data_IF_356675459666
#
_entry.id   IF_356675459666
#
_cell.length_a   1.000
_cell.length_b   1.000
_cell.length_c   1.000
_cell.angle_alpha   90.00
_cell.angle_beta   90.00
_cell.angle_gamma   90.00
#
_symmetry.space_group_name_H-M   'P 1'
#
loop_
_entity.id
_entity.type
_entity.pdbx_description
1 polymer ?
#
# COMPACT_ATOMS: atom_id res chain seq x y z
N UNK A 1 -4.72 12.44 9.87
CA UNK A 1 -3.99 12.83 11.31
C UNK A 1 -2.77 13.24 10.83
N UNK A 2 -2.29 14.20 11.91
CA UNK A 2 -1.12 14.10 11.90
C UNK A 2 0.46 12.90 11.75
N UNK A 3 1.11 13.01 10.88
CA UNK A 3 2.21 12.44 10.84
C UNK A 3 2.85 11.84 12.35
N UNK A 4 3.31 12.83 13.10
CA UNK A 4 3.82 12.42 14.75
C UNK A 4 2.77 11.87 15.77
N UNK A 5 1.31 11.98 15.37
CA UNK A 5 0.43 11.19 16.28
C UNK A 5 0.07 10.12 15.78
N UNK A 6 0.09 10.04 14.48
CA UNK A 6 0.07 8.56 14.17
C UNK A 6 1.36 7.71 14.57
N UNK A 7 2.47 8.22 14.13
CA UNK A 7 3.63 7.78 14.80
C UNK A 7 3.62 7.21 16.25
N UNK A 8 3.69 8.18 17.08
CA UNK A 8 3.43 7.88 18.38
C UNK A 8 2.29 6.91 19.08
N UNK A 9 1.09 6.61 18.07
CA UNK A 9 0.09 5.35 18.27
C UNK A 9 0.43 4.51 17.81
N UNK A 10 1.35 4.15 16.86
CA UNK A 10 1.83 3.28 16.23
C UNK A 10 2.66 2.05 17.21
N UNK A 11 3.89 3.24 17.61
CA UNK A 11 4.83 2.80 18.24
C UNK A 11 4.26 2.56 19.74
N UNK A 12 3.32 3.33 20.24
CA UNK A 12 2.57 3.23 21.50
C UNK A 12 1.93 1.30 21.41
N UNK A 13 0.66 0.77 20.37
CA UNK A 13 -0.03 -0.04 20.24
C UNK A 13 0.84 -1.02 19.66
N UNK A 14 2.23 -1.21 18.91
CA UNK A 14 3.13 -1.76 18.09
C UNK A 14 4.22 -2.10 19.25
N UNK A 15 4.52 -1.92 20.04
CA UNK A 15 5.41 -1.97 21.41
C UNK A 15 6.89 -1.65 20.43
N UNK A 16 6.97 -0.46 19.53
CA UNK A 16 7.96 -0.65 19.21
C UNK A 16 9.10 0.24 19.69
N UNK A 17 9.99 -0.57 20.09
CA UNK A 17 11.40 0.07 21.29
C UNK A 17 12.49 0.82 20.20
N UNK A 18 12.16 1.33 19.21
CA UNK A 18 13.05 2.11 18.65
C UNK A 18 12.74 3.39 18.39
N UNK A 19 13.24 4.24 17.70
CA UNK A 19 12.70 5.59 17.62
C UNK A 19 11.80 6.54 17.34
N UNK A 20 11.72 7.54 16.57
CA UNK A 20 10.71 8.03 16.01
C UNK A 20 10.09 7.06 14.29
N UNK A 21 9.09 6.61 14.33
CA UNK A 21 8.61 6.10 13.04
C UNK A 21 7.86 7.13 11.91
N UNK A 22 8.13 8.24 11.88
CA UNK A 22 8.25 9.71 11.26
C UNK A 22 8.61 9.26 10.04
N UNK A 23 9.76 8.92 9.89
CA UNK A 23 9.84 9.01 8.19
C UNK A 23 9.85 7.88 7.39
N UNK A 24 9.87 6.87 8.47
CA UNK A 24 8.52 5.50 7.62
C UNK A 24 7.44 5.81 7.31
N UNK A 25 6.28 6.35 8.06
CA UNK A 25 5.31 7.32 7.89
C UNK A 25 5.67 8.01 6.20
N UNK A 26 6.18 9.03 6.64
CA UNK A 26 6.71 9.53 4.96
C UNK A 26 7.12 9.10 3.92
N UNK A 27 7.92 7.65 4.33
CA UNK A 27 8.24 7.14 3.45
C UNK A 27 7.61 6.29 2.21
N UNK A 28 6.09 5.86 3.21
CA UNK A 28 5.28 4.87 3.32
C UNK A 28 4.02 5.59 2.58
N UNK A 29 4.24 7.09 2.50
CA UNK A 29 3.27 8.04 1.87
C UNK A 29 3.59 8.95 0.82
N UNK A 30 5.02 8.54 0.24
CA UNK A 30 5.62 9.50 -0.64
C UNK A 30 5.61 8.53 -2.35
N UNK A 31 4.63 9.47 -3.11
CA UNK A 31 4.33 8.76 -4.42
C UNK A 31 5.59 8.22 -5.71
N UNK A 32 6.55 8.99 -5.29
CA UNK A 32 7.82 8.69 -5.98
C UNK A 32 8.51 7.77 -5.73
N UNK A 33 8.18 7.40 -4.43
CA UNK A 33 9.14 5.77 -4.02
C UNK A 33 8.31 4.88 -3.81
N UNK A 34 6.73 4.94 -4.14
CA UNK A 34 5.74 3.90 -4.38
C UNK A 34 4.87 3.74 -5.21
N UNK A 35 4.93 2.64 -5.90
CA UNK A 35 3.69 2.76 -6.66
C UNK A 35 2.41 3.14 -6.47
N UNK A 36 2.01 2.17 -5.24
CA UNK A 36 0.77 2.56 -4.79
C UNK A 36 0.85 2.87 -3.14
N UNK A 37 1.34 3.82 -3.15
CA UNK A 37 1.53 4.17 -1.30
C UNK A 37 0.23 3.70 -0.27
N UNK A 38 0.43 2.95 0.40
CA UNK A 38 -0.93 3.06 1.28
C UNK A 38 -1.26 3.85 2.16
N UNK A 39 -0.71 4.85 2.34
CA UNK A 39 -1.26 6.38 2.93
C UNK A 39 -1.40 7.52 1.69
N UNK A 40 -2.47 8.11 1.86
CA UNK A 40 -2.77 9.75 1.00
C UNK A 40 -1.98 10.69 2.02
N UNK A 41 -0.86 11.93 1.54
CA UNK A 41 -0.63 12.43 2.36
C UNK A 41 -1.67 13.69 2.36
N UNK A 42 -1.06 14.77 3.14
CA UNK A 42 -1.98 16.05 3.23
C UNK A 42 -1.07 16.64 3.60
N UNK A 43 -0.54 17.70 2.85
CA UNK A 43 0.68 18.66 2.89
C UNK A 43 1.74 18.36 1.86
N UNK A 44 3.16 18.79 1.80
CA UNK A 44 4.08 18.38 1.74
C UNK A 44 4.71 17.56 2.21
N UNK A 45 4.73 16.44 1.11
CA UNK A 45 5.43 14.95 1.27
C UNK A 45 7.05 15.08 0.11
N UNK A 46 6.97 16.06 -0.40
CA UNK A 46 8.21 16.24 -1.40
C UNK A 46 7.99 15.31 -2.53
N UNK A 47 8.45 15.83 -3.50
CA UNK A 47 8.84 14.76 -4.97
C UNK A 47 10.05 13.89 -5.65
N UNK A 48 9.68 13.40 -6.85
CA UNK A 48 11.39 13.36 -7.23
C UNK A 48 12.47 13.83 -7.31
N UNK A 49 12.01 15.16 -7.60
CA UNK A 49 13.43 16.20 -7.78
C UNK A 49 13.54 16.57 -6.70
N UNK A 50 12.80 16.86 -5.92
CA UNK A 50 12.54 17.32 -4.25
C UNK A 50 11.98 16.84 -3.53
N UNK A 51 12.96 15.91 -2.76
CA UNK A 51 12.27 14.22 -1.90
C UNK A 51 11.95 14.86 -0.48
N UNK A 52 12.45 16.34 -0.08
CA UNK A 52 12.18 16.50 1.04
C UNK A 52 10.54 16.60 1.61
N UNK A 53 10.61 16.35 2.70
CA UNK A 53 9.32 16.78 3.43
C UNK A 53 8.93 17.59 4.35
N UNK A 54 7.85 17.83 4.27
CA UNK A 54 7.94 19.12 5.60
C UNK A 54 7.62 18.37 6.87
N UNK A 55 8.04 19.46 8.05
CA UNK A 55 7.99 18.77 9.22
C UNK A 55 7.43 18.04 9.69
N UNK A 56 6.76 16.39 10.09
CA UNK A 56 5.81 15.58 10.83
C UNK A 56 4.54 16.38 11.43
N UNK A 57 4.89 17.53 12.19
CA UNK A 57 3.66 18.36 12.92
C UNK A 57 3.27 18.95 11.71
N UNK A 58 3.76 19.15 10.69
CA UNK A 58 2.51 20.18 10.07
C UNK A 58 1.97 19.23 9.05
N UNK A 59 3.20 18.25 8.45
CA UNK A 59 1.94 17.22 7.35
C UNK A 59 1.25 16.35 8.24
N UNK A 60 -0.04 15.83 7.33
CA UNK A 60 -0.77 15.11 7.81
C UNK A 60 -1.13 13.77 6.53
N UNK A 61 -1.54 12.04 7.30
CA UNK A 61 -2.18 11.43 6.82
C UNK A 61 -3.20 10.97 7.06
N UNK A 62 -3.79 10.42 5.73
CA UNK A 62 -4.87 8.98 5.98
C UNK A 62 -4.97 7.60 5.32
N UNK A 63 -5.48 6.87 5.49
CA UNK A 63 -5.26 5.71 4.64
C UNK A 63 -6.11 5.91 3.06
N UNK A 64 -5.26 5.42 2.02
CA UNK A 64 -5.33 5.11 0.65
C UNK A 64 -6.81 4.70 0.79
N UNK A 65 -7.81 4.86 0.04
CA UNK A 65 -8.67 4.18 -0.48
C UNK A 65 -8.35 2.86 -1.12
N UNK A 66 -7.24 2.61 -1.41
CA UNK A 66 -6.94 0.69 -2.09
C UNK A 66 -6.46 0.21 -1.18
N UNK A 67 -6.40 0.44 0.57
CA UNK A 67 -5.67 0.02 1.12
C UNK A 67 -6.81 -1.37 1.61
N UNK A 68 -7.77 -1.05 1.50
CA UNK A 68 -9.30 -2.13 2.07
C UNK A 68 -9.46 -3.18 0.34
N UNK A 69 -8.58 -2.70 -0.70
CA UNK A 69 -8.77 -3.45 -1.58
C UNK A 69 -7.39 -4.27 -1.89
N UNK A 70 -5.85 -3.75 -1.49
CA UNK A 70 -5.27 -4.32 -1.38
C UNK A 70 -4.98 -5.01 -0.31
N UNK A 71 -4.89 -5.15 0.72
CA UNK A 71 -5.29 -5.76 2.26
C UNK A 71 -6.31 -6.58 2.32
N UNK A 72 -5.66 -8.03 2.57
CA UNK A 72 -7.47 -8.61 2.88
C UNK A 72 -7.54 -9.90 3.85
N UNK A 73 -8.47 -10.30 4.79
CA UNK A 73 -7.92 -11.57 5.40
C UNK A 73 -7.00 -11.46 6.48
N UNK A 74 -7.57 -10.29 7.09
CA UNK A 74 -6.66 -9.94 8.46
C UNK A 74 -7.09 -11.06 9.35
N UNK A 75 -8.55 -11.45 8.96
CA UNK A 75 -8.69 -12.92 10.41
C UNK A 75 -7.92 -14.03 10.38
N UNK A 76 -7.22 -14.43 8.80
CA UNK A 76 -6.49 -15.10 8.72
C UNK A 76 -4.84 -15.48 8.65
N UNK A 77 -4.42 -13.66 9.54
CA UNK A 77 -3.29 -13.54 9.68
C UNK A 77 -2.68 -14.49 11.13
N UNK A 78 -1.51 -14.49 11.15
CA UNK A 78 -1.18 -15.11 12.35
C UNK A 78 -0.36 -13.92 13.41
N UNK A 79 -1.15 -13.98 14.13
CA UNK A 79 -0.90 -13.38 15.20
C UNK A 79 0.26 -13.28 16.02
N UNK A 80 0.89 -11.86 16.76
CA UNK A 80 2.14 -11.97 17.59
C UNK A 80 1.64 -11.33 18.47
N UNK A 81 2.43 -11.61 20.01
CA UNK A 81 2.30 -10.99 20.97
C UNK A 81 3.75 -10.66 21.77
N UNK A 82 3.93 -9.79 22.23
CA UNK A 82 4.68 -9.18 23.24
C UNK A 82 4.35 -8.42 24.36
N UNK A 83 5.04 -8.78 25.68
CA UNK A 83 4.42 -8.25 26.95
C UNK A 83 2.94 -9.41 27.10
N UNK A 84 2.39 -9.98 26.45
CA UNK A 84 1.25 -10.56 26.99
C UNK A 84 -0.34 -10.23 26.09
N UNK A 85 0.08 -9.04 25.18
CA UNK A 85 -0.80 -8.05 24.32
C UNK A 85 -0.33 -8.30 22.90
N UNK A 86 -1.76 -8.87 22.07
CA UNK A 86 -1.55 -8.88 20.44
C UNK A 86 -0.94 -7.26 19.64
N UNK A 87 0.08 -7.50 18.94
CA UNK A 87 0.88 -6.90 18.62
C UNK A 87 0.19 -6.97 16.70
N UNK A 88 1.26 -5.93 15.57
CA UNK A 88 1.18 -6.15 14.56
C UNK A 88 1.41 -7.91 14.10
N UNK A 89 0.95 -8.72 13.12
CA UNK A 89 1.11 -9.78 12.72
C UNK A 89 2.17 -10.20 11.83
N UNK A 90 2.78 -11.53 12.06
CA UNK A 90 3.98 -11.64 11.27
C UNK A 90 4.33 -11.35 9.50
N UNK A 91 3.24 -10.94 9.05
CA UNK A 91 2.49 -10.46 8.04
C UNK A 91 1.70 -10.24 7.11
N UNK A 92 1.11 -9.38 6.41
CA UNK A 92 -0.66 -9.07 5.91
C UNK A 92 -0.59 -9.87 4.88
N UNK A 93 -1.57 -9.95 4.03
CA UNK A 93 -2.18 -10.66 3.23
C UNK A 93 -2.58 -9.91 2.27
N UNK A 94 -1.79 -9.23 1.18
CA UNK A 94 -2.10 -8.15 0.13
C UNK A 94 -2.50 -9.62 -0.99
N UNK A 95 -3.29 -8.64 -1.55
CA UNK A 95 -4.12 -9.20 -3.14
C UNK A 95 -2.74 -9.61 -4.19
N UNK A 96 -1.69 -8.67 -4.94
CA UNK A 96 -0.89 -8.39 -5.15
C UNK A 96 0.58 -8.60 -4.21
N UNK A 97 1.98 -9.13 -4.96
CA UNK A 97 3.00 -8.93 -4.15
C UNK A 97 3.80 -7.70 -3.71
N UNK A 98 3.45 -6.69 -2.71
CA UNK A 98 3.75 -5.65 -2.58
C UNK A 98 5.16 -5.42 -2.37
N UNK A 99 5.85 -6.11 -2.18
CA UNK A 99 7.23 -6.05 -2.37
C UNK A 99 8.01 -5.66 -3.94
N UNK A 100 6.98 -6.20 -4.63
CA UNK A 100 7.39 -5.67 -5.93
C UNK A 100 6.73 -4.46 -6.12
N UNK A 101 5.48 -4.29 -6.07
CA UNK A 101 4.42 -3.28 -5.91
C UNK A 101 5.50 -1.87 -5.40
N UNK A 102 5.90 -1.71 -4.17
CA UNK A 102 6.15 -0.01 -3.87
C UNK A 102 7.93 -0.67 -3.92
N UNK A 103 8.30 -1.33 -3.83
CA UNK A 103 9.88 -2.15 -3.89
C UNK A 103 10.28 -2.08 -2.61
N UNK A 104 11.78 -1.79 -2.81
CA UNK A 104 12.64 -2.04 -1.42
C UNK A 104 13.60 -2.09 -1.64
N UNK A 105 14.66 -1.24 -0.46
CA UNK A 105 16.10 -1.79 -0.29
C UNK A 105 16.53 -1.77 1.20
N UNK A 106 17.31 -2.23 1.28
CA UNK A 106 18.17 -3.04 2.84
C UNK A 106 19.07 -3.47 2.72
N UNK A 107 19.70 -3.66 3.53
CA UNK A 107 20.95 -4.34 3.80
C UNK A 107 21.32 -5.06 4.89
N UNK A 108 21.38 -6.26 5.17
CA UNK A 108 21.74 -6.69 6.39
C UNK A 108 23.21 -7.54 6.65
N UNK A 109 24.13 -8.19 7.14
CA UNK A 109 24.82 -8.86 6.99
C UNK A 109 25.04 -10.05 6.59
N UNK A 110 26.06 -9.91 5.36
CA UNK A 110 26.02 -11.36 4.20
C UNK A 110 24.95 -11.03 3.44
N UNK A 111 24.04 -9.92 3.03
CA UNK A 111 22.80 -10.08 2.21
C UNK A 111 22.81 -8.46 2.02
N UNK A 112 22.09 -8.09 0.82
CA UNK A 112 21.19 -6.83 0.28
C UNK A 112 19.94 -7.33 -0.66
N UNK A 113 19.26 -6.39 -0.33
CA UNK A 113 17.99 -6.34 -1.13
C UNK A 113 17.81 -4.80 -1.91
N UNK A 114 17.24 -4.66 -2.98
CA UNK A 114 17.50 -3.82 -3.90
C UNK A 114 16.08 -4.02 -4.99
N UNK A 115 14.87 -3.60 -4.77
CA UNK A 115 13.94 -4.28 -5.48
C UNK A 115 13.33 -2.83 -6.00
N UNK A 116 12.92 -2.97 -7.90
CA UNK A 116 12.56 -1.80 -7.96
C UNK A 116 10.68 -1.92 -7.96
N UNK A 117 10.49 -0.38 -7.72
CA UNK A 117 8.75 -0.49 -8.39
C UNK A 117 8.12 -0.86 -9.58
N UNK A 118 6.94 -1.70 -9.38
CA UNK A 118 6.45 -2.08 -10.39
C UNK A 118 5.10 -1.37 -10.66
N UNK A 119 4.56 -1.06 -11.78
CA UNK A 119 3.12 -0.72 -11.79
C UNK A 119 2.01 -1.32 -11.53
N UNK A 120 1.11 -1.06 -10.81
CA UNK A 120 0.26 -1.56 -10.22
C UNK A 120 -0.76 -2.62 -11.38
N UNK A 121 -1.12 -1.99 -12.49
CA UNK A 121 -1.63 -2.52 -13.24
C UNK A 121 -0.93 -3.57 -13.96
N UNK A 122 0.11 -3.38 -14.25
CA UNK A 122 1.14 -4.40 -14.51
C UNK A 122 1.94 -6.10 -13.90
N UNK A 123 1.54 -5.11 -12.44
CA UNK A 123 1.65 -6.43 -11.77
C UNK A 123 0.11 -7.46 -11.27
N UNK A 124 -0.78 -6.55 -11.51
CA UNK A 124 -2.01 -7.21 -11.43
C UNK A 124 -2.04 -8.11 -12.44
N UNK A 125 -2.47 -7.50 -14.06
CA UNK A 125 -2.56 -8.61 -15.22
C UNK A 125 -1.57 -9.68 -14.94
N UNK A 126 -0.01 -9.48 -14.52
CA UNK A 126 0.54 -10.56 -14.36
C UNK A 126 0.25 -11.64 -13.35
N UNK A 127 -0.14 -11.30 -12.06
CA UNK A 127 -1.25 -12.03 -11.03
C UNK A 127 -2.13 -12.95 -11.78
N UNK A 128 -3.33 -12.28 -12.88
CA UNK A 128 -4.19 -12.77 -13.52
C UNK A 128 -3.30 -13.84 -14.82
N UNK A 129 -2.42 -13.42 -15.19
CA UNK A 129 -2.12 -14.57 -16.12
C UNK A 129 -1.64 -16.04 -15.23
N UNK A 130 -0.56 -15.68 -14.20
CA UNK A 130 -0.32 -16.82 -13.82
C UNK A 130 -1.31 -17.56 -13.09
N UNK A 131 -2.48 -16.99 -12.23
CA UNK A 131 -3.23 -17.80 -11.88
C UNK A 131 -3.70 -18.83 -13.49
N UNK A 132 -4.24 -18.19 -14.68
CA UNK A 132 -4.66 -18.90 -15.62
C UNK A 132 -4.13 -19.58 -16.77
N UNK A 133 -2.52 -19.46 -16.40
CA UNK A 133 -1.84 -20.28 -17.00
C UNK A 133 -1.19 -20.06 -18.30
N UNK A 134 -1.32 -18.50 -18.29
CA UNK A 134 -1.11 -17.69 -19.31
C UNK A 134 0.60 -17.34 -19.26
N UNK A 135 0.86 -16.74 -20.59
CA UNK A 135 2.21 -16.50 -20.15
C UNK A 135 2.40 -14.56 -19.82
N UNK A 136 3.45 -14.41 -18.89
CA UNK A 136 3.15 -13.31 -18.17
C UNK A 136 3.97 -12.51 -19.11
N UNK A 137 3.69 -11.12 -18.89
CA UNK A 137 4.65 -9.96 -19.59
C UNK A 137 5.85 -9.77 -18.95
N UNK A 138 6.67 -9.06 -19.56
CA UNK A 138 7.74 -8.76 -18.67
C UNK A 138 7.53 -7.54 -18.09
N UNK A 139 7.83 -7.71 -16.47
CA UNK A 139 7.53 -6.79 -15.95
C UNK A 139 8.73 -5.64 -15.42
N UNK A 140 8.06 -4.70 -16.23
CA UNK A 140 9.31 -3.63 -16.14
C UNK A 140 9.34 -2.66 -15.06
N UNK A 141 10.18 -1.94 -14.47
CA UNK A 141 10.11 -1.09 -13.54
C UNK A 141 9.69 0.34 -13.77
N UNK A 142 8.60 1.12 -12.72
CA UNK A 142 8.07 2.22 -12.91
C UNK A 142 8.32 2.82 -12.07
N UNK A 143 9.07 4.68 -12.31
CA UNK A 143 9.03 5.33 -11.04
C UNK A 143 8.02 6.04 -11.34
N UNK A 144 7.16 6.80 -10.32
CA UNK A 144 6.24 8.07 -10.10
C UNK A 144 6.57 9.10 -10.62
N UNK A 145 6.58 9.90 -11.52
CA UNK A 145 7.31 11.69 -11.85
C UNK A 145 8.19 11.22 -12.13
N UNK A 146 8.29 9.81 -13.26
CA UNK A 146 9.74 9.88 -14.18
C UNK A 146 9.07 9.51 -15.56
N UNK A 147 9.10 10.02 -16.55
CA UNK A 147 8.65 10.30 -17.63
C UNK A 147 9.41 10.00 -19.20
N UNK A 148 10.36 9.19 -18.62
CA UNK A 148 11.74 8.92 -19.66
C UNK A 148 11.58 7.44 -19.64
N UNK A 149 12.35 6.51 -20.81
CA UNK A 149 12.23 5.53 -20.78
C UNK A 149 13.37 4.69 -20.13
N UNK A 150 12.73 3.41 -20.26
CA UNK A 150 13.27 2.40 -19.11
C UNK A 150 12.93 0.76 -19.93
N UNK A 151 14.69 0.72 -20.14
CA UNK A 151 15.10 -0.55 -21.14
C UNK A 151 15.82 -2.04 -20.06
N UNK A 152 15.28 -3.23 -20.14
CA UNK A 152 16.08 -4.21 -20.09
C UNK A 152 17.58 -4.03 -20.49
N UNK A 153 18.38 -4.35 -19.77
CA UNK A 153 20.22 -4.95 -20.39
C UNK A 153 20.25 -6.04 -20.82
N UNK A 154 20.20 -5.83 -22.14
CA UNK A 154 20.40 -7.71 -22.75
C UNK A 154 21.38 -8.72 -22.31
N UNK A 155 22.44 -8.14 -22.14
CA UNK A 155 23.21 -8.89 -21.08
C UNK A 155 23.57 -8.82 -19.77
N UNK A 156 22.43 -8.25 -19.25
CA UNK A 156 22.37 -8.42 -17.94
C UNK A 156 20.77 -8.28 -17.27
N UNK A 157 20.33 -9.55 -17.36
CA UNK A 157 18.95 -9.69 -17.33
C UNK A 157 18.23 -8.83 -16.08
N UNK A 158 18.92 -8.66 -14.81
CA UNK A 158 18.48 -8.21 -13.91
C UNK A 158 18.66 -6.63 -13.59
N UNK A 159 19.53 -5.97 -14.88
CA UNK A 159 19.59 -4.96 -14.68
C UNK A 159 18.65 -3.91 -15.99
N UNK A 160 18.02 -3.01 -15.34
CA UNK A 160 17.53 -1.91 -15.86
C UNK A 160 18.50 -0.25 -16.25
N UNK A 161 18.04 -0.12 -17.34
CA UNK A 161 18.83 1.41 -17.83
C UNK A 161 17.66 2.51 -17.57
N UNK A 162 17.58 3.79 -17.24
CA UNK A 162 16.60 4.16 -16.96
C UNK A 162 17.62 5.63 -17.81
N UNK A 163 16.62 6.06 -18.80
CA UNK A 163 16.83 7.40 -19.87
C UNK A 163 16.47 8.34 -20.04
N UNK A 164 16.69 9.82 -19.58
CA UNK A 164 15.73 10.68 -19.61
C UNK A 164 16.13 11.47 -20.67
N UNK A 165 15.48 12.37 -21.49
CA UNK A 165 14.79 13.11 -22.27
C UNK A 165 15.72 14.41 -22.67
N UNK A 166 16.25 14.42 -24.07
CA UNK A 166 16.72 15.80 -24.51
C UNK A 166 16.28 16.04 -25.80
N UNK A 167 16.68 17.03 -26.50
CA UNK A 167 16.18 17.46 -27.77
C UNK A 167 17.31 18.87 -27.96
N UNK A 168 18.20 18.23 -29.45
CA UNK A 168 18.97 19.24 -29.29
C UNK A 168 18.30 20.68 -30.53
N UNK A 169 17.53 21.54 -30.27
CA UNK A 169 16.83 22.54 -31.23
C UNK A 169 17.51 22.74 -32.59
N UNK A 170 19.26 23.06 -31.97
CA UNK A 170 19.74 24.06 -33.44
C UNK A 170 20.88 23.80 -33.03
N UNK A 171 22.17 24.72 -33.20
CA UNK A 171 23.58 24.52 -33.04
C UNK A 171 24.06 25.10 -32.17
N UNK A 172 23.34 25.56 -31.29
CA UNK A 172 23.91 25.78 -29.66
C UNK A 172 23.17 25.95 -28.43
N UNK A 173 21.78 25.03 -28.85
CA UNK A 173 21.02 24.83 -27.98
C UNK A 173 20.28 23.45 -27.53
N UNK A 174 20.38 22.80 -26.27
CA UNK A 174 19.75 21.46 -25.98
C UNK A 174 19.01 21.89 -25.00
N UNK A 175 17.71 21.39 -25.44
CA UNK A 175 16.84 21.53 -24.31
C UNK A 175 16.82 20.12 -23.39
N UNK A 176 16.67 20.01 -22.23
CA UNK A 176 16.79 18.84 -21.30
C UNK A 176 15.07 18.85 -20.67
N UNK A 177 14.53 17.89 -20.84
CA UNK A 177 12.84 17.56 -20.46
C UNK A 177 12.91 16.54 -19.45
N UNK A 178 13.70 15.85 -18.75
CA UNK A 178 13.41 14.74 -18.24
C UNK A 178 14.98 14.25 -18.03
N UNK A 179 15.14 14.32 -16.36
CA UNK A 179 16.26 13.45 -16.03
C UNK A 179 16.18 12.12 -15.65
N UNK A 180 17.45 11.03 -15.14
CA UNK A 180 17.35 10.15 -14.64
C UNK A 180 16.76 9.89 -13.29
N UNK A 181 16.14 9.09 -12.93
CA UNK A 181 15.52 9.33 -11.47
C UNK A 181 16.64 9.48 -10.05
N UNK A 182 17.71 9.59 -10.26
CA UNK A 182 18.93 9.43 -9.39
C UNK A 182 19.00 10.95 -9.06
N UNK A 183 18.85 11.79 -10.06
CA UNK A 183 19.03 13.54 -9.83
C UNK A 183 17.85 14.22 -9.37
N UNK A 184 18.09 14.72 -8.59
CA UNK A 184 17.47 16.23 -8.00
C UNK A 184 17.42 17.40 -8.64
N UNK A 185 16.93 18.34 -8.69
CA UNK A 185 17.10 19.64 -9.21
C UNK A 185 18.90 19.60 -8.90
N UNK A 186 18.95 20.03 -7.53
CA UNK A 186 20.08 20.57 -6.54
C UNK A 186 21.58 19.99 -7.28
N UNK A 187 20.78 18.37 -6.96
CA UNK A 187 22.06 17.41 -8.11
C UNK A 187 22.19 17.64 -9.16
N UNK A 188 21.45 18.36 -10.06
CA UNK A 188 21.24 18.36 -11.56
C UNK A 188 22.01 19.48 -11.78
N UNK A 189 21.81 20.66 -11.02
CA UNK A 189 22.28 22.04 -11.42
C UNK A 189 23.56 21.85 -10.86
N UNK A 190 24.34 21.39 -9.71
CA UNK A 190 25.74 20.97 -9.20
C UNK A 190 25.99 20.45 -10.54
N UNK A 191 25.54 19.75 -11.40
CA UNK A 191 26.48 18.56 -12.28
C UNK A 191 26.33 20.00 -13.61
N UNK A 192 25.39 20.79 -13.85
CA UNK A 192 25.49 22.14 -14.84
C UNK A 192 26.38 22.89 -14.82
N UNK A 193 26.95 23.56 -13.31
CA UNK A 193 27.28 24.24 -13.22
C UNK A 193 28.72 24.06 -13.30
N UNK A 194 28.84 22.84 -13.03
CA UNK A 194 30.33 22.30 -12.95
C UNK A 194 30.84 22.39 -14.47
N UNK A 195 29.88 21.79 -15.99
CA UNK A 195 29.99 21.96 -17.18
C UNK A 195 30.09 23.25 -17.23
N UNK A 196 29.72 24.73 -16.84
CA UNK A 196 30.09 25.94 -17.02
C UNK A 196 31.41 26.44 -16.70
N UNK A 197 31.62 25.68 -15.66
CA UNK A 197 33.34 26.36 -15.15
C UNK A 197 33.82 25.60 -15.65
N UNK A 198 33.58 24.12 -16.32
CA UNK A 198 35.04 23.46 -17.37
C UNK A 198 34.59 24.07 -18.60
N UNK A 199 33.80 25.55 -18.81
CA UNK A 199 33.90 25.46 -20.02
C UNK A 199 33.22 25.07 -21.62
N UNK A 200 32.55 23.83 -21.10
CA UNK A 200 31.68 22.65 -21.81
C UNK A 200 30.54 23.31 -22.13
N UNK A 201 29.89 23.97 -21.43
CA UNK A 201 28.41 24.88 -21.52
C UNK A 201 28.53 26.43 -21.16
N UNK A 202 27.97 27.45 -22.12
CA UNK A 202 28.34 28.66 -21.74
C UNK A 202 27.46 28.87 -20.50
N UNK A 203 26.22 28.16 -20.29
CA UNK A 203 25.25 28.69 -18.97
C UNK A 203 24.13 27.85 -19.77
N UNK A 204 23.10 27.81 -18.58
CA UNK A 204 21.56 26.87 -18.63
C UNK A 204 21.17 27.89 -18.13
N UNK A 205 19.18 28.02 -18.45
CA UNK A 205 18.22 28.27 -17.62
C UNK A 205 17.56 27.61 -17.39
N UNK A 206 17.00 27.59 -15.97
CA UNK A 206 16.12 26.51 -15.74
C UNK A 206 14.12 26.90 -15.57
N UNK A 207 13.63 26.38 -16.20
CA UNK A 207 12.37 26.52 -16.63
C UNK A 207 11.27 25.44 -16.39
N UNK A 208 12.23 24.83 -14.73
CA UNK A 208 11.74 23.62 -14.13
C UNK A 208 9.87 24.41 -13.60
N UNK A 209 8.47 23.89 -14.11
CA UNK A 209 7.30 24.02 -13.89
C UNK A 209 6.75 22.59 -13.23
N UNK A 210 7.14 22.36 -12.72
CA UNK A 210 6.67 20.31 -11.99
C UNK A 210 7.68 19.89 -13.11
N UNK A 211 8.27 19.50 -13.30
CA UNK A 211 9.06 18.58 -13.79
C UNK A 211 10.34 19.16 -14.32
N UNK A 212 11.79 18.41 -14.63
CA UNK A 212 12.81 19.10 -14.70
C UNK A 212 12.83 19.57 -16.31
N UNK A 213 13.56 20.89 -16.59
CA UNK A 213 12.90 21.75 -18.07
C UNK A 213 14.33 22.51 -18.08
N UNK A 214 15.48 21.79 -18.57
CA UNK A 214 16.79 23.29 -18.75
C UNK A 214 17.22 23.15 -20.10
N UNK A 215 17.70 24.74 -20.51
CA UNK A 215 17.88 24.95 -21.86
C UNK A 215 19.05 25.30 -21.26
N UNK A 216 19.88 24.62 -21.80
CA UNK A 216 21.60 24.71 -22.13
C UNK A 216 21.86 25.27 -23.18
N UNK A 217 22.77 26.00 -22.96
CA UNK A 217 23.62 26.78 -24.31
C UNK A 217 24.99 26.45 -24.82
N UNK A 218 25.46 26.22 -25.72
CA UNK A 218 27.27 25.67 -25.69
C UNK A 218 27.64 26.27 -26.54
N UNK A 219 29.00 26.32 -26.88
CA UNK A 219 29.57 26.90 -27.89
C UNK A 219 29.17 25.78 -29.37
N UNK A 220 29.01 26.78 -30.42
CA UNK A 220 28.55 25.83 -31.90
C UNK A 220 29.74 24.51 -32.18
N UNK A 221 30.73 25.01 -32.28
CA UNK A 221 31.99 24.18 -32.04
C UNK A 221 31.74 22.74 -31.63
N UNK A 222 31.51 22.90 -30.09
CA UNK A 222 31.61 22.13 -29.17
C UNK A 222 30.59 21.34 -29.51
N UNK A 223 29.59 21.61 -29.14
CA UNK A 223 28.33 21.09 -29.44
C UNK A 223 27.92 20.29 -30.42
N UNK A 224 28.71 20.65 -31.87
CA UNK A 224 28.63 20.32 -33.15
C UNK A 224 29.72 18.90 -33.01
N UNK A 225 31.01 19.05 -32.43
CA UNK A 225 31.53 17.49 -32.26
C UNK A 225 31.02 16.59 -31.11
N UNK A 226 30.39 17.43 -30.02
CA UNK A 226 29.81 16.58 -28.92
C UNK A 226 28.53 15.70 -29.86
N UNK A 227 27.74 15.97 -30.18
CA UNK A 227 26.72 15.55 -31.44
C UNK A 227 27.41 14.56 -32.55
N UNK A 228 28.51 14.66 -32.94
CA UNK A 228 29.00 13.46 -34.01
C UNK A 228 29.89 12.92 -33.38
N UNK A 229 30.38 13.03 -32.25
CA UNK A 229 31.15 12.14 -31.00
C UNK A 229 30.04 11.19 -30.43
N UNK A 230 28.58 11.55 -30.42
CA UNK A 230 27.68 11.22 -29.52
C UNK A 230 28.06 11.19 -28.24
N UNK A 231 28.67 11.78 -27.54
CA UNK A 231 28.80 12.18 -25.71
C UNK A 231 28.07 12.70 -25.38
N UNK A 232 26.88 13.57 -26.07
CA UNK A 232 26.04 13.98 -24.82
C UNK A 232 25.38 13.30 -23.84
N UNK A 233 24.68 12.05 -24.10
CA UNK A 233 24.23 10.67 -23.18
C UNK A 233 24.96 10.92 -22.29
N UNK A 234 26.59 10.93 -22.45
CA UNK A 234 27.45 10.64 -21.18
C UNK A 234 28.17 12.26 -20.18
N UNK A 235 28.21 13.16 -21.14
CA UNK A 235 27.88 14.09 -20.73
C UNK A 235 27.03 15.15 -19.41
N UNK A 236 26.10 14.89 -20.39
CA UNK A 236 24.41 15.15 -19.05
C UNK A 236 24.11 14.22 -18.25
N UNK A 237 24.89 12.58 -18.14
CA UNK A 237 24.17 11.35 -17.65
C UNK A 237 22.71 11.17 -17.66
N UNK A 238 22.18 11.33 -18.69
CA UNK A 238 21.23 10.93 -19.30
C UNK A 238 20.75 9.49 -19.63
N UNK A 239 21.45 8.48 -18.91
CA UNK A 239 21.30 7.30 -18.60
C UNK A 239 21.68 6.59 -17.52
N UNK A 240 21.28 6.06 -16.15
CA UNK A 240 21.29 5.56 -15.03
C UNK A 240 21.21 3.85 -15.07
N UNK A 241 22.00 3.11 -14.87
CA UNK A 241 21.56 1.35 -14.66
C UNK A 241 21.85 1.45 -13.29
N UNK A 242 21.02 0.31 -13.16
CA UNK A 242 20.30 -0.01 -11.95
C UNK A 242 19.98 -1.73 -11.73
N UNK A 243 20.85 -2.08 -11.35
CA UNK A 243 21.10 -4.22 -11.34
C UNK A 243 19.48 -4.15 -9.53
N UNK A 244 18.64 -5.26 -10.09
CA UNK A 244 17.74 -5.57 -8.85
C UNK A 244 18.38 -6.67 -8.49
N UNK A 245 18.29 -6.68 -7.27
CA UNK A 245 18.59 -7.76 -6.54
C UNK A 245 17.49 -8.25 -5.84
N UNK A 246 16.62 -9.24 -6.05
CA UNK A 246 15.41 -9.63 -5.68
C UNK A 246 15.71 -10.91 -4.45
N UNK A 247 16.39 -10.44 -2.97
CA UNK A 247 16.76 -11.24 -2.48
C UNK A 247 15.82 -10.92 -1.00
N UNK A 248 14.54 -11.70 -0.81
CA UNK A 248 13.47 -11.55 0.09
C UNK A 248 13.49 -12.57 1.38
N UNK A 249 12.80 -12.20 2.29
CA UNK A 249 12.46 -13.80 3.52
C UNK A 249 11.11 -14.57 2.70
N UNK A 250 10.95 -15.74 2.85
CA UNK A 250 9.73 -15.80 2.47
C UNK A 250 8.86 -15.90 3.72
N UNK A 251 7.57 -16.72 3.82
CA UNK A 251 6.66 -17.39 4.90
C UNK A 251 7.11 -17.53 5.97
N UNK A 252 8.25 -18.21 6.43
CA UNK A 252 8.41 -18.91 7.13
C UNK A 252 9.68 -18.34 7.57
N UNK A 253 10.32 -16.91 7.57
CA UNK A 253 11.50 -16.17 7.60
C UNK A 253 12.35 -16.71 7.50
N UNK A 254 12.69 -18.26 5.99
CA UNK A 254 14.04 -18.50 5.22
C UNK A 254 14.17 -17.44 4.02
N UNK A 255 15.65 -16.87 3.73
CA UNK A 255 15.84 -16.09 2.54
C UNK A 255 15.84 -17.40 1.39
N UNK A 256 15.44 -15.96 0.29
CA UNK A 256 15.06 -16.67 -0.33
C UNK A 256 15.16 -15.65 -1.94
N UNK A 257 15.93 -16.25 -2.85
CA UNK A 257 16.53 -14.85 -4.31
C UNK A 257 15.98 -15.65 -5.21
N UNK A 258 15.56 -14.30 -5.70
CA UNK A 258 14.69 -14.95 -6.98
C UNK A 258 15.35 -14.10 -8.35
N UNK A 259 15.33 -14.86 -9.93
CA UNK A 259 16.14 -14.57 -10.78
C UNK A 259 15.40 -13.50 -11.61
N UNK A 260 14.51 -13.43 -11.13
CA UNK A 260 13.18 -12.24 -12.33
C UNK A 260 12.06 -11.82 -10.97
N UNK A 261 11.38 -11.07 -11.52
CA UNK A 261 10.09 -10.47 -10.76
C UNK A 261 9.00 -11.08 -11.11
N UNK A 262 8.89 -11.99 -12.37
CA UNK A 262 7.62 -12.87 -12.94
C UNK A 262 8.07 -13.73 -11.69
N UNK A 263 9.30 -14.96 -11.88
CA UNK A 263 9.57 -15.77 -11.08
C UNK A 263 8.77 -15.30 -9.19
N UNK A 264 9.17 -14.06 -8.80
CA UNK A 264 9.20 -13.95 -7.50
C UNK A 264 6.95 -13.74 -7.64
N UNK A 265 6.67 -13.31 -8.38
CA UNK A 265 4.88 -12.94 -8.65
C UNK A 265 4.58 -14.03 -8.73
N UNK A 266 5.35 -15.57 -9.60
CA UNK A 266 4.43 -16.82 -9.57
C UNK A 266 4.50 -17.17 -8.39
N UNK A 267 5.57 -16.84 -7.58
CA UNK A 267 5.85 -17.73 -5.81
C UNK A 267 4.59 -16.99 -5.29
N UNK A 268 4.46 -15.92 -5.10
CA UNK A 268 3.26 -15.21 -4.48
C UNK A 268 1.88 -15.63 -4.74
N UNK A 269 2.00 -15.38 -6.28
CA UNK A 269 0.60 -16.25 -6.38
C UNK A 269 0.27 -17.72 -6.02
N UNK A 270 1.54 -18.65 -5.61
CA UNK A 270 1.10 -19.92 -5.51
C UNK A 270 0.82 -20.02 -4.16
N UNK A 271 1.65 -18.93 -3.00
CA UNK A 271 1.66 -18.46 -2.04
C UNK A 271 0.03 -18.39 -1.67
N UNK A 272 -0.55 -16.83 -2.10
CA UNK A 272 -1.57 -16.73 -2.26
C UNK A 272 -2.69 -17.11 -2.21
N UNK A 273 -2.71 -17.79 -2.82
CA UNK A 273 -3.77 -19.05 -3.64
C UNK A 273 -4.24 -20.19 -2.09
N UNK A 274 -3.16 -20.41 -1.61
CA UNK A 274 -3.34 -21.35 -0.51
C UNK A 274 -4.25 -20.80 0.55
N UNK A 275 -3.81 -19.45 0.71
CA UNK A 275 -4.89 -18.60 1.54
C UNK A 275 -6.18 -18.58 1.20
N UNK A 276 -6.54 -18.15 0.08
CA UNK A 276 -7.87 -18.00 -0.53
C UNK A 276 -8.51 -19.94 -0.41
N UNK A 277 -8.12 -20.62 -0.18
CA UNK A 277 -8.54 -21.63 0.40
C UNK A 277 -9.14 -21.69 1.74
N UNK A 278 -7.70 -21.12 2.65
CA UNK A 278 -8.28 -20.75 3.64
C UNK A 278 -9.68 -20.49 4.53
N UNK A 279 -9.29 -18.94 2.88
CA UNK A 279 -10.78 -18.13 3.32
C UNK A 279 -11.97 -18.50 3.11
N UNK A 280 -11.65 -19.65 1.95
CA UNK A 280 -13.12 -20.09 1.73
C UNK A 280 -13.61 -21.01 3.00
N UNK A 281 -12.52 -21.90 3.04
CA UNK A 281 -13.02 -22.43 4.87
C UNK A 281 -13.30 -22.13 6.06
N UNK A 282 -12.98 -20.43 6.10
CA UNK A 282 -13.16 -19.88 6.84
C UNK A 282 -14.93 -19.14 6.68
N UNK A 283 -15.07 -18.73 5.41
CA UNK A 283 -16.41 -17.95 5.37
C UNK A 283 -17.36 -19.39 5.30
N UNK A 284 -16.93 -20.63 4.89
CA UNK A 284 -18.15 -21.34 4.84
C UNK A 284 -18.33 -21.71 6.38
N UNK A 285 -17.64 -22.20 7.36
CA UNK A 285 -17.39 -21.81 9.14
C UNK A 285 -18.26 -20.37 9.78
N UNK A 286 -17.88 -19.86 8.94
CA UNK A 286 -18.51 -18.56 9.85
C UNK A 286 -19.92 -18.28 9.92
N UNK A 287 -20.41 -18.54 7.62
CA UNK A 287 -22.02 -18.81 7.20
C UNK A 287 -22.68 -19.83 8.12
N UNK A 288 -21.84 -20.96 8.55
CA UNK A 288 -22.29 -22.51 8.91
C UNK A 288 -22.63 -21.89 10.52
N UNK A 289 -21.75 -21.09 11.21
CA UNK A 289 -22.49 -20.59 12.49
C UNK A 289 -23.50 -19.67 12.50
N UNK A 290 -22.94 -18.81 11.68
CA UNK A 290 -24.17 -17.96 11.52
C UNK A 290 -25.65 -18.72 11.70
N UNK A 291 -25.71 -19.16 9.98
CA UNK A 291 -26.88 -20.33 10.19
C UNK A 291 -27.53 -21.03 10.71
N UNK A 292 -26.41 -21.69 11.92
CA UNK A 292 -27.12 -22.32 13.14
C UNK A 292 -27.83 -21.83 14.21
N UNK A 293 -27.22 -20.60 14.20
CA UNK A 293 -27.08 -19.03 15.46
C UNK A 293 -29.01 -18.83 15.00
N UNK A 294 -29.11 -18.25 13.59
CA UNK A 294 -30.53 -17.90 13.28
C UNK A 294 -31.69 -18.87 13.33
N UNK A 295 -30.80 -20.20 12.89
CA UNK A 295 -32.00 -21.49 13.31
C UNK A 295 -32.92 -20.97 14.40
N UNK A 296 -31.56 -21.43 15.72
CA UNK A 296 -31.97 -21.49 17.02
C UNK A 296 -33.01 -20.02 17.59
N UNK A 297 -32.42 -19.20 17.16
CA UNK A 297 -33.21 -17.88 17.48
C UNK A 297 -34.44 -17.72 17.16
N UNK A 298 -34.68 -18.49 15.79
CA UNK A 298 -35.94 -18.82 15.03
C UNK A 298 -36.66 -19.59 15.92
N UNK A 299 -36.18 -20.68 16.26
CA UNK A 299 -36.80 -21.46 16.35
C UNK A 299 -37.48 -21.45 18.38
N UNK A 300 -36.61 -20.81 19.09
CA UNK A 300 -36.80 -20.26 20.52
C UNK A 300 -37.75 -19.18 20.32
N UNK A 301 -37.68 -18.00 19.61
CA UNK A 301 -38.42 -16.94 19.09
C UNK A 301 -40.28 -18.09 18.96
N UNK A 302 -39.85 -18.62 17.44
CA UNK A 302 -41.66 -19.78 17.49
C UNK A 302 -42.02 -20.30 18.43
N UNK A 303 -41.10 -21.07 19.38
CA UNK A 303 -41.79 -21.60 20.83
C UNK A 303 -42.40 -20.92 21.76
N UNK A 304 -41.73 -19.11 21.70
CA UNK A 304 -42.59 -18.80 23.04
C UNK A 304 -43.63 -18.15 22.38
N UNK A 305 -43.66 -17.71 21.14
CA UNK A 305 -44.91 -17.09 20.39
C UNK A 305 -46.12 -18.64 20.37
N UNK A 306 -45.28 -19.87 19.87
CA UNK A 306 -46.70 -21.33 20.36
C UNK A 306 -47.11 -21.17 21.53
N UNK A 307 -45.86 -20.71 22.97
CA UNK A 307 -46.88 -21.08 24.07
C UNK A 307 -45.85 -22.29 24.44
N UNK A 308 -45.28 -22.79 24.11
CA UNK A 308 -44.38 -23.87 24.43
C UNK A 308 -43.20 -23.66 25.06
N UNK A 309 -42.40 -22.08 25.70
CA UNK A 309 -41.39 -21.67 26.21
C UNK A 309 -42.16 -20.74 26.82
N UNK A 310 -42.38 -20.48 28.15
CA UNK A 310 -43.21 -19.33 28.59
C UNK A 310 -41.61 -18.70 29.85
N UNK A 311 -41.60 -17.65 29.58
CA UNK A 311 -40.30 -16.66 30.31
C UNK A 311 -40.77 -16.18 31.21
N UNK A 312 -42.07 -15.64 31.35
CA UNK A 312 -42.78 -14.64 32.56
C UNK A 312 -42.47 -15.42 34.00
N UNK A 313 -41.82 -14.88 34.55
CA UNK A 313 -42.00 -15.06 36.18
C UNK A 313 -41.33 -16.87 36.20
N UNK A 314 -40.52 -17.42 35.19
CA UNK A 314 -39.90 -18.59 35.69
C UNK A 314 -38.18 -18.55 35.72
N UNK A 315 -38.01 -19.84 36.54
CA UNK A 315 -36.60 -19.20 37.33
C UNK A 315 -35.83 -19.63 35.74
N UNK A 316 -34.60 -18.96 35.84
CA UNK A 316 -33.32 -19.69 34.45
C UNK A 316 -33.30 -21.53 34.34
N UNK A 317 -33.00 -21.83 35.76
CA UNK A 317 -32.54 -23.46 35.15
C UNK A 317 -34.34 -24.11 34.81
N UNK A 318 -35.60 -23.63 34.81
CA UNK A 318 -36.44 -24.11 34.19
C UNK A 318 -36.50 -23.58 32.93
N UNK A 319 -36.21 -22.59 32.95
CA UNK A 319 -36.13 -21.83 31.10
C UNK A 319 -34.99 -22.95 30.63
N UNK A 320 -34.19 -23.48 31.04
CA UNK A 320 -32.93 -24.00 30.57
C UNK A 320 -33.52 -25.45 30.04
N UNK A 321 -34.00 -25.91 30.65
CA UNK A 321 -34.91 -27.01 30.61
C UNK A 321 -36.20 -27.51 29.42
N UNK A 322 -36.80 -25.70 29.39
CA UNK A 322 -37.93 -26.11 28.54
C UNK A 322 -37.30 -25.72 26.90
N UNK A 323 -35.68 -25.01 27.19
CA UNK A 323 -35.28 -24.73 25.96
C UNK A 323 -34.29 -26.23 25.63
N UNK A 324 -34.22 -27.29 25.97
CA UNK A 324 -33.44 -28.38 25.96
C UNK A 324 -34.95 -28.75 25.45
N UNK A 325 -35.88 -29.31 26.28
CA UNK A 325 -36.72 -29.80 25.51
C UNK A 325 -37.70 -29.57 24.60
N UNK A 326 -37.46 -28.67 24.07
CA UNK A 326 -37.34 -27.81 22.37
C UNK A 326 -36.19 -28.37 21.35
N UNK A 327 -35.40 -29.16 21.95
CA UNK A 327 -34.42 -29.64 21.35
C UNK A 327 -33.71 -28.81 20.83
N UNK A 328 -33.25 -27.13 21.07
CA UNK A 328 -32.57 -26.92 20.79
C UNK A 328 -30.75 -26.95 21.23
N UNK A 329 -29.42 -26.69 20.86
CA UNK A 329 -28.69 -26.82 21.03
C UNK A 329 -27.90 -25.96 21.74
N UNK A 330 -26.83 -26.11 22.76
CA UNK A 330 -26.75 -24.94 23.68
C UNK A 330 -25.13 -24.87 22.48
N UNK A 331 -25.04 -23.29 22.58
CA UNK A 331 -23.79 -22.96 22.02
C UNK A 331 -22.71 -22.18 23.44
N UNK A 332 -21.09 -23.33 22.92
CA UNK A 332 -20.02 -22.88 23.82
C UNK A 332 -20.77 -23.16 25.16
N UNK A 333 -21.23 -24.16 25.42
CA UNK A 333 -21.73 -24.75 26.43
C UNK A 333 -22.69 -23.87 26.95
N UNK A 334 -23.66 -23.36 26.69
CA UNK A 334 -24.66 -21.65 26.76
C UNK A 334 -26.03 -22.03 26.36
N UNK A 335 -26.57 -21.40 26.89
CA UNK A 335 -28.20 -20.72 26.55
C UNK A 335 -27.82 -19.14 26.10
N UNK A 336 -27.11 -18.28 26.91
CA UNK A 336 -26.90 -16.73 26.75
C UNK A 336 -27.28 -16.46 25.51
N UNK A 337 -26.95 -17.03 24.83
CA UNK A 337 -27.18 -16.24 23.08
C UNK A 337 -28.52 -16.16 22.77
N UNK A 338 -29.38 -16.75 23.50
CA UNK A 338 -30.81 -16.46 23.32
C UNK A 338 -31.37 -15.96 24.33
N UNK A 339 -31.10 -16.25 25.39
CA UNK A 339 -31.50 -15.73 27.13
C UNK A 339 -31.41 -13.90 26.93
N UNK A 340 -29.82 -13.33 26.11
CA UNK A 340 -29.63 -11.75 26.61
C UNK A 340 -30.64 -11.13 25.53
N UNK A 341 -31.31 -11.86 24.61
CA UNK A 341 -32.37 -11.71 23.77
C UNK A 341 -33.38 -10.48 24.18
N UNK A 342 -33.45 -9.07 23.19
CA UNK A 342 -34.51 -8.23 24.04
C UNK A 342 -35.75 -8.60 23.76
N UNK A 343 -36.36 -8.43 24.89
CA UNK A 343 -38.17 -8.54 25.30
C UNK A 343 -38.73 -8.04 23.57
N UNK A 344 -38.42 -7.26 23.30
CA UNK A 344 -38.71 -6.65 21.52
C UNK A 344 -38.71 -7.29 20.72
N UNK A 345 -37.79 -8.51 20.77
CA UNK A 345 -37.44 -9.49 19.89
C UNK A 345 -38.24 -10.49 19.42
N UNK A 346 -38.68 -10.97 20.90
CA UNK A 346 -39.48 -12.01 20.59
C UNK A 346 -40.89 -12.16 20.02
N UNK A 347 -40.73 -11.39 18.79
CA UNK A 347 -42.44 -11.04 18.22
C UNK A 347 -42.39 -11.51 16.63
N UNK A 348 -43.54 -12.05 16.09
CA UNK A 348 -43.74 -12.55 15.03
C UNK A 348 -42.86 -12.17 13.91
N UNK A 349 -42.99 -10.40 13.70
CA UNK A 349 -42.20 -9.64 13.13
C UNK A 349 -40.56 -10.17 12.79
N UNK A 350 -39.98 -10.53 13.83
CA UNK A 350 -38.91 -10.67 14.05
C UNK A 350 -38.65 -11.69 14.06
N UNK A 351 -39.41 -13.33 13.91
CA UNK A 351 -39.25 -14.60 13.57
C UNK A 351 -39.02 -14.37 12.01
N UNK A 352 -39.88 -13.75 11.52
CA UNK A 352 -39.58 -13.43 9.71
C UNK A 352 -38.12 -12.79 9.53
N UNK A 353 -38.23 -11.99 10.09
CA UNK A 353 -37.10 -11.20 9.74
C UNK A 353 -35.95 -12.35 9.98
N UNK A 354 -35.86 -12.73 11.24
CA UNK A 354 -34.79 -14.31 11.38
C UNK A 354 -34.74 -15.58 10.05
N UNK A 355 -35.66 -15.72 9.71
CA UNK A 355 -35.81 -16.55 8.80
C UNK A 355 -35.47 -16.15 7.16
N UNK A 356 -35.84 -14.65 6.71
CA UNK A 356 -35.40 -14.45 5.53
C UNK A 356 -33.85 -14.10 6.25
N UNK A 357 -33.13 -13.65 7.07
CA UNK A 357 -31.57 -13.65 6.78
C UNK A 357 -30.81 -14.99 6.67
N UNK A 358 -31.34 -15.76 8.02
CA UNK A 358 -31.30 -17.38 7.34
C UNK A 358 -31.31 -18.03 5.98
N UNK A 359 -32.18 -17.53 5.73
CA UNK A 359 -31.94 -17.84 3.58
C UNK A 359 -30.85 -17.32 2.89
N UNK A 360 -31.18 -15.91 3.39
CA UNK A 360 -29.44 -15.01 2.61
C UNK A 360 -28.63 -15.64 2.94
N UNK A 361 -28.27 -16.06 4.33
CA UNK A 361 -27.19 -16.92 4.64
C UNK A 361 -27.04 -17.94 3.99
N UNK A 362 -27.90 -19.02 3.68
CA UNK A 362 -27.91 -20.17 2.89
C UNK A 362 -27.56 -20.16 1.58
N UNK A 363 -28.37 -19.15 0.95
CA UNK A 363 -27.73 -18.67 -0.30
C UNK A 363 -26.47 -18.22 -0.72
N UNK A 364 -25.92 -17.51 0.24
CA UNK A 364 -24.60 -17.60 0.29
C UNK A 364 -23.77 -17.92 0.59
N UNK A 365 -23.80 -19.07 1.50
CA UNK A 365 -22.93 -20.40 2.27
C UNK A 365 -22.85 -21.31 0.34
N UNK A 366 -24.12 -21.22 0.01
CA UNK A 366 -24.18 -22.73 -1.61
C UNK A 366 -23.52 -21.78 -2.00
N UNK A 367 -23.65 -20.27 -2.80
CA UNK A 367 -22.86 -19.32 -3.78
C UNK A 367 -20.93 -19.63 -2.98
N UNK A 368 -20.62 -19.97 -1.97
CA UNK A 368 -19.58 -20.13 -1.36
C UNK A 368 -18.86 -20.84 -1.91
N UNK A 369 -19.63 -22.14 -1.40
CA UNK A 369 -19.30 -23.44 -1.63
C UNK A 369 -19.06 -23.58 -2.87
N UNK A 370 -19.74 -23.55 -3.73
CA UNK A 370 -19.44 -23.98 -6.00
C UNK A 370 -18.69 -22.87 -6.18
N UNK A 371 -18.39 -21.96 -5.79
CA UNK A 371 -16.90 -21.08 -6.00
C UNK A 371 -15.08 -21.68 -5.87
N UNK A 372 -14.84 -21.91 -6.87
CA UNK A 372 -13.22 -22.37 -6.29
C UNK A 372 -12.17 -21.31 -5.66
N UNK A 373 -11.57 -21.30 -5.00
CA UNK A 373 -10.49 -20.26 -4.74
C UNK A 373 -10.08 -19.31 -5.41
N UNK A 374 -9.25 -20.12 -6.60
CA UNK A 374 -9.37 -19.32 -7.61
C UNK A 374 -9.89 -18.10 -8.12
N UNK A 375 -11.45 -18.20 -8.22
CA UNK A 375 -12.49 -17.48 -8.75
C UNK A 375 -13.05 -16.16 -7.72
N UNK A 376 -12.11 -16.45 -6.48
CA UNK A 376 -12.09 -16.03 -5.55
C UNK A 376 -11.13 -14.77 -5.42
N UNK A 377 -9.95 -14.71 -5.84
CA UNK A 377 -8.52 -14.74 -6.16
C UNK A 377 -8.77 -13.61 -7.52
N UNK A 378 -9.23 -14.26 -8.29
CA UNK A 378 -9.63 -13.51 -9.47
C UNK A 378 -10.54 -11.97 -9.72
N UNK A 379 -11.57 -12.44 -8.81
CA UNK A 379 -12.46 -11.33 -8.33
C UNK A 379 -11.62 -10.08 -7.59
N UNK A 380 -10.94 -10.78 -6.42
CA UNK A 380 -10.20 -9.31 -6.01
C UNK A 380 -9.57 -8.33 -6.74
N UNK A 381 -8.59 -9.74 -7.49
CA UNK A 381 -8.00 -8.61 -8.43
C UNK A 381 -8.05 -7.59 -9.99
N UNK A 382 -9.76 -7.97 -9.70
CA UNK A 382 -10.52 -7.37 -10.91
C UNK A 382 -10.99 -6.32 -10.32
N UNK A 383 -11.43 -6.15 -9.07
CA UNK A 383 -11.92 -5.55 -8.34
C UNK A 383 -10.49 -4.38 -8.02
N UNK A 384 -9.66 -4.52 -7.41
CA UNK A 384 -8.17 -3.47 -7.36
C UNK A 384 -8.05 -3.10 -8.85
N UNK A 385 -8.26 -3.81 -10.19
CA UNK A 385 -7.76 -3.13 -11.18
C UNK A 385 -8.54 -2.31 -11.88
N UNK A 386 -10.16 -2.47 -11.30
CA UNK A 386 -10.64 -1.45 -11.84
C UNK A 386 -10.80 -0.31 -11.35
N UNK A 387 -10.75 -0.24 -9.49
CA UNK A 387 -10.33 1.07 -9.08
C UNK A 387 -9.17 1.17 -9.68
N UNK A 388 -7.60 1.21 -9.69
CA UNK A 388 -6.25 1.66 -9.76
C UNK A 388 -6.53 2.42 -11.87
N UNK A 389 -7.88 1.69 -12.35
CA UNK A 389 -7.64 2.05 -13.55
C UNK A 389 -8.24 3.04 -13.52
N UNK A 390 -9.63 3.27 -12.96
CA UNK A 390 -9.95 4.71 -12.59
C UNK A 390 -9.25 5.95 -12.11
N UNK A 391 -8.15 5.50 -11.11
CA UNK A 391 -7.69 6.90 -10.77
C UNK A 391 -6.73 7.93 -11.24
N UNK A 392 -6.44 7.57 -12.51
CA UNK A 392 -5.70 8.44 -13.34
C UNK A 392 -6.01 10.14 -13.02
N UNK A 393 -6.64 10.53 -11.91
CA UNK A 393 -6.78 12.32 -12.16
C UNK A 393 -5.63 12.80 -11.35
N UNK A 394 -4.34 13.28 -11.37
CA UNK A 394 -3.32 13.79 -10.56
C UNK A 394 -4.18 15.05 -10.08
N UNK A 395 -4.24 14.84 -8.41
CA UNK A 395 -4.42 15.78 -7.85
C UNK A 395 -3.52 17.28 -7.83
N UNK A 396 -4.43 18.69 -8.36
CA UNK A 396 -3.62 19.82 -8.86
C UNK A 396 -2.71 20.01 -7.59
N UNK A 397 -1.36 20.36 -8.45
CA UNK A 397 -0.04 20.85 -7.38
C UNK A 397 -0.83 21.53 -6.19
N UNK A 398 -0.64 21.43 -4.89
CA UNK A 398 -0.94 22.51 -3.40
C UNK A 398 -0.08 23.54 -3.74
N UNK A 399 -0.60 24.54 -4.55
CA UNK A 399 0.44 25.60 -3.74
C UNK A 399 0.99 25.87 -2.71
N UNK A 400 2.57 26.20 -2.71
CA UNK A 400 3.18 26.49 -1.82
C UNK A 400 2.69 27.41 -0.80
N UNK A 401 2.08 26.39 0.70
CA UNK A 401 2.27 27.36 1.32
C UNK A 401 3.73 28.60 1.65
N UNK A 402 3.19 29.68 1.58
CA UNK A 402 3.54 31.23 1.86
C UNK A 402 4.74 31.20 2.90
N UNK A 403 6.18 31.23 2.43
CA UNK A 403 7.15 30.98 3.46
C UNK A 403 6.78 32.21 4.55
N UNK A 404 6.48 31.84 5.48
CA UNK A 404 6.38 32.66 6.78
C UNK A 404 8.02 33.76 7.21
N UNK A 405 8.18 34.54 7.36
CA UNK A 405 9.11 35.46 7.62
C UNK A 405 9.91 34.85 8.51
N UNK A 406 11.34 34.73 8.56
CA UNK A 406 12.21 34.12 9.60
C UNK A 406 12.23 35.24 10.76
N UNK A 407 11.65 34.93 11.69
CA UNK A 407 12.07 35.85 12.85
C UNK A 407 13.71 35.55 13.36
N UNK A 408 14.65 35.99 13.41
CA UNK A 408 15.75 35.90 14.28
C UNK A 408 16.21 37.43 14.12
N UNK A 409 16.72 38.08 15.28
CA UNK A 409 16.78 39.32 15.79
C UNK A 409 15.91 39.87 16.35
N UNK A 410 15.84 40.05 17.98
CA UNK A 410 16.95 40.30 18.47
C UNK A 410 16.59 40.41 20.11
N UNK A 411 17.45 40.43 20.84
CA UNK A 411 17.41 40.15 22.18
C UNK A 411 16.64 41.69 22.86
N UNK A 412 16.02 42.17 24.02
CA UNK A 412 16.52 42.91 24.81
C UNK A 412 15.06 43.25 26.08
N UNK A 413 14.04 42.61 26.78
CA UNK A 413 13.52 43.23 27.68
C UNK A 413 13.86 42.29 28.97
N UNK A 414 14.92 42.68 29.56
CA UNK A 414 15.39 42.39 31.12
C UNK A 414 14.92 44.22 31.23
N UNK A 415 14.04 44.10 32.96
CA UNK A 415 14.10 44.94 33.71
C UNK A 415 11.95 45.66 33.82
N UNK A 416 11.42 44.67 34.47
CA UNK A 416 10.71 45.43 35.28
C UNK A 416 9.80 44.67 36.22
N UNK A 417 10.66 44.69 37.38
CA UNK A 417 10.33 44.60 38.78
C UNK A 417 11.30 45.01 39.32
N UNK A 418 11.29 45.38 40.83
CA UNK A 418 11.60 46.35 41.65
C UNK A 418 11.97 47.91 41.71
N UNK A 419 11.27 48.68 42.12
CA UNK A 419 10.91 48.48 43.13
C UNK A 419 10.78 50.01 44.08
N UNK A 420 9.79 50.97 44.38
CA UNK A 420 9.95 52.55 45.15
C UNK A 420 10.09 53.29 44.00
#
# INVERSE_FOLDING_TARGET
MKVFQLGGQAAALSFFHHGSLDATIIGMTQEFKNSMPIFQGVGQFGTLRSPEAGAPRYIGVKFNDNFNLLYKDFDLTTPKYEEGEEIEPLYFLPVIPTVLLNGGSGIAVGFATKILNRSPVDLIDACISCLNGSPMRTLEPRVFGFNGTVTRKPEAPKTWIFRGKYEVKNTSTVEVTEVPPSFTYEKYEALLDKLVEDGVIKSFEDHSSGGAHYVLKFARATLEELVKKNRLDSLLKMTEQVTENLTTLDENGSLKVFSSAEELTAYFVSFRLGYYSKRKDFLVENLGKEIKTLTYRAAFIKAIIDGRIVIANTPKAELVAQIKGEGIPAQEGSYEFLLSMPMSSLTKEKFEELLKKKGEAEMELERVLKKEPREFYLEDLKTLRKKVSGTRTPSPPQEPSAKEPSKEEGDSIFNWLGGK
#
